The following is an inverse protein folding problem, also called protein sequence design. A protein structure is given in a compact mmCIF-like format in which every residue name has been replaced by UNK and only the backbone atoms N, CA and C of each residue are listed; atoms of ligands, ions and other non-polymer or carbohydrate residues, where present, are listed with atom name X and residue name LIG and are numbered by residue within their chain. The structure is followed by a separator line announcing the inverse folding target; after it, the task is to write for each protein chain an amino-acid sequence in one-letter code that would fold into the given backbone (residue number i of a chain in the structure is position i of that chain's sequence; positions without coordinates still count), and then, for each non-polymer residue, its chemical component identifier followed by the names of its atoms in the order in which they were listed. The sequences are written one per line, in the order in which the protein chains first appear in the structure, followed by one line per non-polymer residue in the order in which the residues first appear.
data_IF_200570561839
#
_entry.id   IF_200570561839
#
_cell.length_a   1.000
_cell.length_b   1.000
_cell.length_c   1.000
_cell.angle_alpha   90.00
_cell.angle_beta   90.00
_cell.angle_gamma   90.00
#
_symmetry.space_group_name_H-M   'P 1'
#
loop_
_entity.id
_entity.type
_entity.pdbx_description
1 polymer ?
#
# COMPACT_ATOMS: atom_id res chain seq x y z
N UNK A 1 -8.31 -9.31 -27.27
CA UNK A 1 -7.34 -8.32 -27.83
C UNK A 1 -7.95 -6.56 -27.19
N UNK A 2 -9.54 -6.46 -27.40
CA UNK A 2 -9.85 -5.19 -26.62
C UNK A 2 -9.76 -4.98 -25.22
N UNK A 3 -9.81 -6.21 -24.50
CA UNK A 3 -9.87 -5.46 -23.10
C UNK A 3 -8.25 -4.89 -22.48
N UNK A 4 -7.37 -5.30 -22.80
CA UNK A 4 -5.74 -4.57 -22.93
C UNK A 4 -5.83 -3.38 -23.40
N UNK A 5 -6.32 -3.41 -24.59
CA UNK A 5 -6.62 -1.91 -25.44
C UNK A 5 -7.17 -0.55 -24.43
N UNK A 6 -7.96 -1.32 -23.80
CA UNK A 6 -8.40 -0.24 -22.85
C UNK A 6 -8.71 -0.22 -21.20
N UNK A 7 -7.57 -1.03 -21.08
CA UNK A 7 -6.95 -1.29 -19.46
C UNK A 7 -5.55 -0.61 -19.37
N UNK A 8 -4.67 -0.64 -20.57
CA UNK A 8 -3.52 -0.87 -20.53
C UNK A 8 -3.43 0.86 -20.38
N UNK A 9 -4.02 2.01 -20.97
CA UNK A 9 -3.75 3.25 -21.09
C UNK A 9 -4.05 3.63 -19.70
N UNK A 10 -5.27 3.64 -18.75
CA UNK A 10 -5.77 4.02 -17.64
C UNK A 10 -5.17 3.35 -16.40
N UNK A 11 -4.54 1.52 -17.13
CA UNK A 11 -3.22 1.32 -16.13
C UNK A 11 -1.93 2.10 -15.79
N UNK A 12 -1.58 2.74 -17.19
CA UNK A 12 0.02 3.29 -17.15
C UNK A 12 -0.38 4.82 -16.51
N UNK A 13 -1.58 5.34 -16.59
CA UNK A 13 -2.00 6.81 -16.29
C UNK A 13 -2.08 6.64 -14.24
N UNK A 14 -3.16 5.66 -14.15
CA UNK A 14 -3.06 5.33 -12.60
C UNK A 14 -1.55 4.66 -11.78
N UNK A 15 -0.51 3.86 -12.50
CA UNK A 15 0.31 3.48 -12.05
C UNK A 15 1.57 4.85 -12.01
N UNK A 16 1.53 5.72 -12.95
CA UNK A 16 2.40 6.85 -13.35
C UNK A 16 2.23 8.16 -12.52
N UNK A 17 0.34 8.20 -11.92
CA UNK A 17 0.43 9.10 -10.80
C UNK A 17 1.04 8.32 -9.60
N UNK A 18 0.36 7.23 -9.57
CA UNK A 18 0.79 6.51 -8.04
C UNK A 18 2.07 6.88 -7.21
N UNK A 19 2.83 6.67 -8.68
CA UNK A 19 4.19 6.19 -8.96
C UNK A 19 4.93 7.29 -8.98
N UNK A 20 4.80 8.69 -9.27
CA UNK A 20 5.12 9.95 -8.95
C UNK A 20 4.83 10.38 -7.53
N UNK A 21 3.20 10.56 -7.23
CA UNK A 21 3.03 10.68 -5.97
C UNK A 21 3.47 10.00 -4.94
N UNK A 22 4.16 8.92 -4.45
CA UNK A 22 4.88 8.10 -3.73
C UNK A 22 6.48 9.11 -3.53
N UNK A 23 7.06 9.59 -4.29
CA UNK A 23 8.27 10.40 -3.92
C UNK A 23 8.12 11.45 -3.13
N UNK A 24 6.83 12.13 -3.04
CA UNK A 24 5.98 13.23 -2.15
C UNK A 24 5.89 12.50 -0.72
N UNK A 25 5.38 11.18 -0.60
CA UNK A 25 4.37 11.35 0.29
C UNK A 25 4.98 10.58 1.35
N UNK A 26 6.43 9.21 1.03
CA UNK A 26 6.23 8.95 1.89
C UNK A 26 7.85 9.14 2.82
N UNK A 27 8.57 10.11 2.41
CA UNK A 27 9.47 11.40 2.77
C UNK A 27 8.92 12.36 3.89
N UNK A 28 7.99 12.68 3.81
CA UNK A 28 7.05 13.61 4.46
C UNK A 28 6.69 13.48 5.48
N UNK A 29 6.14 11.77 5.99
CA UNK A 29 5.59 11.82 7.11
C UNK A 29 6.14 11.96 8.55
N UNK A 30 7.42 11.97 8.03
CA UNK A 30 7.86 12.65 9.79
C UNK A 30 8.47 11.19 10.93
N UNK A 31 8.87 11.35 11.93
CA UNK A 31 9.12 10.49 12.76
C UNK A 31 7.87 10.16 13.43
N UNK A 32 7.32 9.35 13.50
CA UNK A 32 5.88 9.31 14.40
C UNK A 32 5.62 7.66 13.99
N UNK A 33 5.58 7.32 15.53
CA UNK A 33 5.20 5.75 15.65
C UNK A 33 4.13 5.73 16.20
N UNK A 34 3.09 4.55 16.29
CA UNK A 34 1.79 3.54 17.53
C UNK A 34 0.61 3.76 16.47
N UNK A 35 -0.08 3.30 16.97
CA UNK A 35 -1.57 2.68 16.88
C UNK A 35 -2.15 3.38 15.52
N UNK A 36 -2.09 4.67 14.81
CA UNK A 36 -2.72 5.05 13.98
C UNK A 36 -2.04 5.55 13.09
N UNK A 37 -0.48 5.09 12.88
CA UNK A 37 0.54 5.31 11.71
C UNK A 37 0.18 3.72 11.23
N UNK A 38 0.38 2.73 12.15
CA UNK A 38 -0.16 1.38 11.50
C UNK A 38 -0.84 1.39 11.00
N UNK A 39 -2.30 1.88 11.68
CA UNK A 39 -3.05 2.04 10.35
C UNK A 39 -3.22 2.80 9.27
N UNK A 40 -2.96 4.14 9.52
CA UNK A 40 -2.38 4.97 8.27
C UNK A 40 -1.55 4.05 7.16
N UNK A 41 -0.59 3.62 7.77
CA UNK A 41 0.54 2.69 6.21
C UNK A 41 -0.08 1.11 5.89
N UNK A 42 -1.00 0.49 6.98
CA UNK A 42 -1.61 -0.43 5.93
C UNK A 42 -3.27 0.08 4.85
N UNK A 43 -3.60 0.80 5.27
CA UNK A 43 -4.38 1.62 4.31
C UNK A 43 -3.63 1.97 3.09
N UNK A 44 -2.34 2.43 3.13
CA UNK A 44 -1.33 3.40 2.05
C UNK A 44 -0.72 2.11 1.29
N UNK A 45 -0.35 0.79 1.87
CA UNK A 45 0.04 0.32 1.58
C UNK A 45 -0.90 -0.47 0.59
N UNK A 46 -2.20 -1.00 1.24
CA UNK A 46 -3.28 -1.04 -0.24
C UNK A 46 -3.69 -0.52 -0.98
N UNK A 47 -3.32 0.93 -0.88
CA UNK A 47 -3.74 1.40 -2.05
C UNK A 47 -2.68 2.02 -3.38
N UNK A 48 -1.33 2.45 -2.65
CA UNK A 48 -0.23 2.63 -3.71
C UNK A 48 -0.23 1.26 -4.46
N UNK A 49 0.67 1.40 -5.76
CA UNK A 49 1.44 0.20 -6.65
C UNK A 49 2.96 1.37 -6.39
N UNK A 50 3.74 0.29 -5.49
CA UNK A 50 5.09 0.31 -5.53
C UNK A 50 6.09 -0.82 -6.27
N UNK A 51 6.60 -1.19 -7.10
CA UNK A 51 7.67 -2.13 -7.45
C UNK A 51 8.26 -2.24 -6.18
N UNK A 52 8.81 -3.92 -5.98
CA UNK A 52 9.11 -4.22 -5.07
C UNK A 52 10.87 -3.79 -4.35
N UNK A 53 11.19 -3.56 -6.03
CA UNK A 53 12.64 -2.65 -6.11
C UNK A 53 12.52 -1.56 -5.01
N UNK A 54 11.33 -0.70 -4.97
CA UNK A 54 11.09 0.70 -4.11
C UNK A 54 10.23 0.74 -3.44
N UNK A 55 9.60 -0.79 -2.52
CA UNK A 55 9.60 -0.92 -1.21
C UNK A 55 10.19 -0.80 -0.36
N UNK A 56 11.45 -1.48 -0.44
CA UNK A 56 12.76 -2.24 0.57
C UNK A 56 13.28 -0.58 0.56
N UNK A 57 13.68 0.72 -0.05
CA UNK A 57 14.05 2.03 0.56
C UNK A 57 13.19 2.77 0.98
N UNK A 58 11.73 2.78 0.91
CA UNK A 58 10.72 3.19 1.65
C UNK A 58 10.84 2.79 3.23
N UNK A 59 10.99 1.78 3.44
CA UNK A 59 11.04 1.29 4.70
C UNK A 59 12.60 1.48 5.53
N UNK A 60 13.70 1.38 4.37
CA UNK A 60 14.83 1.85 5.07
C UNK A 60 14.61 3.40 5.72
N UNK A 61 13.92 4.27 4.67
CA UNK A 61 14.17 5.80 4.99
C UNK A 61 12.98 5.87 6.24
N UNK A 62 12.27 5.09 6.27
CA UNK A 62 10.79 5.24 6.99
C UNK A 62 12.10 4.64 8.50
N UNK A 63 12.44 4.21 8.53
CA UNK A 63 13.39 3.79 9.73
C UNK A 63 14.60 5.02 10.27
N UNK A 64 15.19 5.44 8.62
CA UNK A 64 16.01 6.15 9.12
C UNK A 64 15.47 7.84 9.80
N UNK A 65 13.93 7.59 9.46
CA UNK A 65 13.37 8.84 9.77
C UNK A 65 12.78 8.74 11.49
N UNK A 66 12.75 7.62 11.89
CA UNK A 66 12.83 7.01 12.95
C UNK A 66 11.57 6.56 13.52
N UNK A 67 10.80 5.92 12.24
CA UNK A 67 9.56 5.19 12.72
C UNK A 67 9.48 3.75 12.97
N UNK A 68 9.10 3.34 13.75
CA UNK A 68 8.80 2.26 14.59
C UNK A 68 8.90 0.81 13.48
N UNK A 69 9.19 -0.38 13.55
CA UNK A 69 9.05 -1.62 12.91
C UNK A 69 7.06 -1.72 12.86
N UNK A 70 6.45 -1.35 13.51
CA UNK A 70 5.02 -1.48 13.55
C UNK A 70 4.44 -0.95 12.14
N UNK A 71 4.42 0.70 11.95
CA UNK A 71 3.90 1.25 10.98
C UNK A 71 4.70 0.24 9.62
N UNK A 72 6.14 0.63 9.41
CA UNK A 72 6.62 0.10 8.41
C UNK A 72 6.24 -1.71 8.13
N UNK A 73 5.93 -2.26 9.40
CA UNK A 73 5.72 -3.45 8.97
C UNK A 73 4.15 -4.35 8.29
N UNK A 74 3.00 -2.92 8.59
CA UNK A 74 1.96 -2.48 8.21
C UNK A 74 2.01 -2.42 6.42
N UNK A 75 3.03 -1.05 6.49
CA UNK A 75 3.02 -0.96 4.95
C UNK A 75 3.90 -2.05 4.15
N UNK A 76 4.59 -2.23 4.75
CA UNK A 76 5.19 -3.48 3.67
C UNK A 76 4.50 -5.15 3.67
N UNK A 77 3.79 -5.14 4.55
CA UNK A 77 3.17 -6.13 4.41
C UNK A 77 1.50 -6.08 2.97
N UNK A 78 1.16 -5.07 3.42
CA UNK A 78 -0.27 -4.53 2.50
C UNK A 78 0.33 -4.03 1.31
N UNK A 79 1.65 -3.65 0.86
CA UNK A 79 1.99 -3.30 -0.85
C UNK A 79 2.18 -4.23 -1.60
N UNK A 80 2.70 -5.29 -1.79
CA UNK A 80 2.06 -6.18 -2.54
C UNK A 80 0.91 -7.14 -2.89
N UNK A 81 -0.10 -6.83 -2.10
CA UNK A 81 -1.20 -7.74 -2.04
C UNK A 81 -2.37 -7.33 -3.11
N UNK A 82 -2.66 -5.74 -3.05
CA UNK A 82 -3.60 -4.95 -3.82
C UNK A 82 -2.99 -4.09 -4.09
N UNK A 83 -3.46 -2.81 -4.74
CA UNK A 83 -3.68 -1.13 -5.13
C UNK A 83 -4.77 -1.23 -6.14
N UNK A 84 -4.71 0.18 -5.74
CA UNK A 84 -5.71 1.20 -6.52
C UNK A 84 -6.11 0.85 -8.22
N UNK A 85 -4.89 0.40 -8.89
CA UNK A 85 -5.14 0.41 -10.38
C UNK A 85 -5.66 -1.46 -10.34
N UNK A 86 -5.39 -2.41 -9.67
CA UNK A 86 -6.01 -3.86 -9.54
C UNK A 86 -7.05 -3.99 -9.39
N UNK A 87 -7.39 -2.81 -8.11
CA UNK A 87 -8.98 -3.19 -7.58
C UNK A 87 -9.69 -2.27 -8.88
N UNK A 88 -9.64 -1.58 -9.62
CA UNK A 88 -10.03 -0.65 -10.77
C UNK A 88 -10.21 -1.90 -12.18
N UNK A 89 -9.09 -2.48 -11.88
CA UNK A 89 -9.26 -3.66 -13.18
C UNK A 89 -10.31 -4.71 -12.71
N UNK A 90 -10.04 -5.29 -11.55
CA UNK A 90 -11.37 -6.22 -11.03
C UNK A 90 -12.77 -5.80 -10.94
N UNK A 91 -12.65 -4.41 -10.94
CA UNK A 91 -13.80 -3.86 -11.13
C UNK A 91 -15.08 -4.31 -11.98
N UNK A 92 -14.60 -4.92 -13.08
CA UNK A 92 -15.25 -5.84 -14.15
C UNK A 92 -15.37 -7.07 -14.43
N UNK A 93 -14.80 -7.94 -12.78
CA UNK A 93 -14.92 -9.20 -12.94
C UNK A 93 -15.43 -9.69 -11.82
N UNK A 94 -15.34 -8.63 -10.48
CA UNK A 94 -15.94 -9.21 -9.41
C UNK A 94 -16.77 -7.33 -8.72
N UNK A 95 -17.93 -8.06 -7.99
CA UNK A 95 -18.83 -7.20 -7.69
C UNK A 95 -18.08 -6.04 -6.83
N UNK A 96 -18.98 -5.27 -6.55
CA UNK A 96 -17.95 -4.22 -5.31
C UNK A 96 -17.71 -4.77 -3.76
N UNK A 97 -18.96 -5.78 -3.74
CA UNK A 97 -19.11 -6.68 -2.34
C UNK A 97 -17.41 -6.95 -2.36
N UNK A 98 -17.03 -8.00 -2.98
CA UNK A 98 -15.82 -8.94 -3.33
C UNK A 98 -14.65 -7.77 -3.19
N UNK A 99 -14.76 -7.12 -3.61
CA UNK A 99 -13.64 -6.03 -3.71
C UNK A 99 -13.30 -5.46 -2.47
N UNK A 100 -14.56 -5.12 -1.64
CA UNK A 100 -14.16 -4.40 -0.31
C UNK A 100 -14.42 -5.20 0.65
N UNK A 101 -14.10 -6.75 0.71
CA UNK A 101 -13.72 -7.81 1.25
C UNK A 101 -12.23 -7.55 0.52
N UNK A 102 -11.74 -7.71 -0.02
CA UNK A 102 -10.11 -7.88 -0.42
C UNK A 102 -9.54 -6.72 0.22
N UNK A 103 -10.46 -5.67 0.09
CA UNK A 103 -9.14 -4.43 1.03
C UNK A 103 -9.41 -4.45 2.44
N UNK A 104 -10.31 -4.93 2.92
CA UNK A 104 -10.36 -5.02 3.89
C UNK A 104 -9.58 -5.94 4.57
N UNK A 105 -9.73 -6.95 4.24
CA UNK A 105 -8.79 -8.24 4.16
C UNK A 105 -7.59 -7.99 4.31
N UNK A 106 -7.23 -7.31 3.73
CA UNK A 106 -5.87 -6.41 3.39
C UNK A 106 -5.14 -5.49 4.00
N UNK A 107 -6.27 -4.38 4.38
CA UNK A 107 -6.09 -3.45 5.68
C UNK A 107 -5.59 -4.25 6.86
N UNK A 108 -6.67 -5.11 7.50
CA UNK A 108 -6.85 -5.91 8.27
C UNK A 108 -5.21 -6.84 8.37
N UNK A 109 -4.94 -7.27 7.62
CA UNK A 109 -4.00 -8.21 7.68
C UNK A 109 -2.84 -7.58 7.83
N UNK A 110 -2.93 -6.14 7.71
CA UNK A 110 -1.11 -4.88 7.44
C UNK A 110 -1.65 -4.73 8.89
N UNK A 111 -2.71 -4.61 9.69
CA UNK A 111 -2.83 -3.93 10.76
C UNK A 111 -2.56 -4.57 12.01
N UNK A 112 -2.83 -6.26 11.75
CA UNK A 112 -2.40 -7.22 12.52
C UNK A 112 -1.14 -7.37 12.56
N UNK A 113 -0.20 -7.57 11.27
CA UNK A 113 0.89 -7.86 10.86
C UNK A 113 1.70 -6.80 11.49
N UNK A 114 1.22 -5.28 11.64
CA UNK A 114 2.17 -3.83 12.72
C UNK A 114 2.21 -4.06 13.76
N UNK A 115 0.67 -4.71 14.42
CA UNK A 115 0.85 -4.19 15.48
C UNK A 115 1.54 -5.71 16.06
N UNK A 116 1.35 -7.00 15.59
CA UNK A 116 2.53 -7.56 16.07
C UNK A 116 3.90 -6.68 16.13
N UNK A 117 4.05 -6.69 14.90
CA UNK A 117 5.55 -6.03 14.64
C UNK A 117 5.95 -4.88 15.68
N UNK A 118 5.63 -4.18 15.85
CA UNK A 118 4.89 -3.11 17.20
C UNK A 118 5.65 -3.55 18.83
N UNK A 119 5.03 -4.55 18.56
CA UNK A 119 4.54 -5.31 20.40
C UNK A 119 6.18 -5.95 20.73
N UNK A 120 6.75 -7.02 19.01
CA UNK A 120 7.89 -7.47 19.10
C UNK A 120 9.29 -7.33 19.10
N UNK A 121 9.41 -5.79 18.44
CA UNK A 121 10.22 -4.96 18.06
C UNK A 121 10.00 -3.45 18.32
#
# INVERSE_FOLDING_TARGET
MALAIKLLPEYLILVLLLGATRAWLFPVLGAHDGIFWVVAMAVAGTLFVIPTAGEVPIVQAMFALGMGAGPAGALIMTLPAVSLPSLAMLSRIFSLRTRLVIVVGVVLSGIAGGLIAMIVF
#
